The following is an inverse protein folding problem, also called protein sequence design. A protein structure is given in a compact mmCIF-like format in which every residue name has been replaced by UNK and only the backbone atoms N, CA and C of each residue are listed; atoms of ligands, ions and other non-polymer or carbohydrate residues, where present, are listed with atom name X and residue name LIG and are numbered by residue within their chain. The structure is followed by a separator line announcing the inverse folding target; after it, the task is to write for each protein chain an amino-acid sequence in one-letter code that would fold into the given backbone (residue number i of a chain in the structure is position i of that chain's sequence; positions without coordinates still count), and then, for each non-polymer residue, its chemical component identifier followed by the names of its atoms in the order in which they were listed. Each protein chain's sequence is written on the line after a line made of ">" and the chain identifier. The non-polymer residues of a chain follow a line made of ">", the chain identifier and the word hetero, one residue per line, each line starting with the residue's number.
data_IF_302902240324
#
_entry.id   IF_302902240324
#
_cell.length_a   1.000
_cell.length_b   1.000
_cell.length_c   1.000
_cell.angle_alpha   90.00
_cell.angle_beta   90.00
_cell.angle_gamma   90.00
#
_symmetry.space_group_name_H-M   'P 1'
#
loop_
_entity.id
_entity.type
_entity.pdbx_description
1 polymer ?
#
# COMPACT_ATOMS: atom_id res chain seq x y z
N UNK A 1 -8.14 1.89 -5.32
CA UNK A 1 -7.83 0.70 -4.89
C UNK A 1 -8.35 -0.17 -4.07
N UNK A 2 -8.18 -1.46 -4.37
CA UNK A 2 -8.60 -2.59 -4.11
C UNK A 2 -7.69 -3.67 -4.01
N UNK A 3 -8.10 -4.46 -2.62
CA UNK A 3 -7.22 -5.93 -2.74
C UNK A 3 -6.96 -6.32 -4.10
N UNK A 4 -5.48 -6.76 -4.28
CA UNK A 4 -4.83 -7.44 -5.51
C UNK A 4 -4.17 -6.53 -6.11
N UNK A 5 -4.39 -4.88 -6.12
CA UNK A 5 -3.39 -4.07 -6.52
C UNK A 5 -2.31 -3.72 -6.37
N UNK A 6 -1.10 -3.59 -7.13
CA UNK A 6 -0.26 -3.21 -6.36
C UNK A 6 0.23 -1.81 -6.66
N UNK A 7 0.92 -1.14 -5.55
CA UNK A 7 1.24 0.02 -4.76
C UNK A 7 2.47 -0.07 -5.14
N UNK A 8 2.67 1.44 -5.14
CA UNK A 8 4.20 1.96 -4.31
C UNK A 8 3.83 3.25 -3.85
N UNK A 9 5.00 3.44 -2.59
CA UNK A 9 5.41 4.53 -2.29
C UNK A 9 5.19 5.74 -3.07
N UNK A 10 5.02 7.51 -2.91
CA UNK A 10 5.01 8.27 -3.41
C UNK A 10 6.43 8.91 -2.99
N UNK A 11 7.46 8.39 -1.91
CA UNK A 11 8.29 8.86 -1.93
C UNK A 11 9.62 7.92 -1.45
N UNK A 12 10.61 7.74 -2.46
CA UNK A 12 11.88 7.83 -2.61
C UNK A 12 12.09 7.04 -3.86
N UNK A 13 12.99 7.80 -4.82
CA UNK A 13 13.46 7.67 -6.26
C UNK A 13 14.24 6.23 -5.90
N UNK A 14 15.27 6.35 -5.12
CA UNK A 14 16.43 4.98 -4.56
C UNK A 14 15.62 4.15 -3.95
N UNK A 15 14.36 4.08 -3.86
CA UNK A 15 13.67 2.53 -2.91
C UNK A 15 13.54 1.62 -3.84
N UNK A 16 13.95 1.20 -4.22
CA UNK A 16 13.26 -0.44 -4.49
C UNK A 16 12.71 -1.38 -4.39
N UNK A 17 12.95 -1.31 -2.73
CA UNK A 17 11.75 -1.82 -1.62
C UNK A 17 10.06 -1.37 -1.75
N UNK A 18 10.00 -0.50 -2.72
CA UNK A 18 9.08 0.21 -2.45
C UNK A 18 7.46 -0.33 -3.33
N UNK A 19 7.30 -1.86 -3.58
CA UNK A 19 6.19 -2.22 -4.30
C UNK A 19 5.66 -3.54 -3.52
N UNK A 20 4.55 -2.86 -3.11
CA UNK A 20 3.52 -3.92 -2.67
C UNK A 20 2.44 -4.22 -3.09
N UNK A 21 1.46 -5.21 -2.79
CA UNK A 21 -0.27 -5.66 -3.09
C UNK A 21 -0.65 -5.58 -1.80
N UNK A 22 -2.05 -4.75 -2.14
CA UNK A 22 -3.38 -4.10 -1.32
C UNK A 22 -3.56 -6.29 -0.49
N UNK A 23 -3.73 -6.55 0.73
CA UNK A 23 -4.32 -7.53 1.43
C UNK A 23 -5.29 -7.01 2.17
N UNK A 24 -5.72 -5.92 2.51
CA UNK A 24 -6.92 -5.91 3.40
C UNK A 24 -7.61 -4.12 2.53
N UNK A 25 -8.81 -3.81 3.24
CA UNK A 25 -9.05 -2.59 2.94
C UNK A 25 -9.77 -2.30 4.29
N UNK A 26 -9.82 -1.06 4.58
CA UNK A 26 -10.03 -0.78 6.06
C UNK A 26 -9.57 -1.61 7.24
N UNK A 27 -8.31 -2.04 7.40
CA UNK A 27 -8.12 -2.95 8.88
C UNK A 27 -8.70 -2.21 10.02
N UNK A 28 -9.09 -1.11 9.87
CA UNK A 28 -9.40 -0.24 11.06
C UNK A 28 -8.56 0.09 12.60
N UNK A 29 -7.51 0.23 11.95
CA UNK A 29 -6.27 0.11 13.06
C UNK A 29 -5.50 1.41 13.19
N UNK A 30 -5.15 2.30 12.37
CA UNK A 30 -4.74 3.26 12.65
C UNK A 30 -5.68 4.78 12.42
N UNK A 31 -7.48 5.00 12.85
CA UNK A 31 -8.40 4.98 12.37
C UNK A 31 -8.49 6.50 11.42
N UNK A 32 -7.97 5.71 10.45
CA UNK A 32 -8.11 6.50 9.42
C UNK A 32 -8.94 5.98 8.39
N UNK A 33 -10.45 6.35 8.12
CA UNK A 33 -10.90 5.35 6.96
C UNK A 33 -10.73 5.50 5.80
N UNK A 34 -10.28 6.01 5.37
CA UNK A 34 -8.99 5.20 4.02
C UNK A 34 -7.88 4.45 4.62
N UNK A 35 -8.12 3.53 5.46
CA UNK A 35 -6.89 2.72 5.83
C UNK A 35 -6.60 1.37 4.85
N UNK A 36 -5.49 0.82 4.41
CA UNK A 36 -5.17 -0.25 3.41
C UNK A 36 -3.62 -1.14 4.28
N UNK A 37 -4.14 -2.43 4.37
CA UNK A 37 -2.67 -3.31 4.47
C UNK A 37 -2.43 -3.86 3.38
N UNK A 38 -1.07 -3.36 3.30
CA UNK A 38 -0.10 -3.71 2.15
C UNK A 38 0.79 -4.81 2.71
N UNK A 39 1.11 -5.77 1.56
CA UNK A 39 1.86 -6.46 1.82
C UNK A 39 3.17 -6.47 0.64
N UNK A 40 4.50 -5.94 1.57
CA UNK A 40 5.54 -5.52 0.84
C UNK A 40 6.31 -6.55 0.34
N UNK A 41 7.24 -6.41 -0.51
CA UNK A 41 7.89 -7.11 -1.34
C UNK A 41 9.51 -7.25 -0.56
N UNK A 42 9.80 -6.66 0.52
CA UNK A 42 10.61 -7.06 1.68
C UNK A 42 9.99 -8.52 2.78
N UNK A 43 8.50 -8.86 2.46
CA UNK A 43 8.02 -9.62 2.98
C UNK A 43 6.94 -8.96 4.60
N UNK A 44 6.86 -8.07 4.63
CA UNK A 44 6.65 -7.13 5.91
C UNK A 44 5.15 -6.93 5.52
N UNK A 45 3.79 -7.10 6.36
CA UNK A 45 3.10 -6.19 6.09
C UNK A 45 2.69 -5.35 6.85
N UNK A 46 2.49 -4.00 6.35
CA UNK A 46 2.13 -2.88 7.26
C UNK A 46 0.94 -2.13 6.50
N UNK A 47 -0.11 -1.50 7.58
CA UNK A 47 -1.18 -0.47 7.37
C UNK A 47 -0.57 0.57 7.00
N UNK A 48 -1.32 1.46 5.89
CA UNK A 48 -1.51 2.86 5.38
C UNK A 48 -2.26 3.64 5.27
N UNK A 49 -2.28 4.65 5.44
CA UNK A 49 -3.47 5.50 4.46
C UNK A 49 -3.29 5.65 3.27
N UNK A 50 -4.47 5.77 1.95
CA UNK A 50 -4.18 5.13 1.05
C UNK A 50 -3.65 6.43 0.12
N UNK A 51 -3.43 8.00 0.38
CA UNK A 51 -3.14 8.93 0.31
C UNK A 51 -1.89 9.00 0.02
N UNK A 52 -1.11 8.10 0.82
CA UNK A 52 0.38 8.09 0.91
C UNK A 52 0.77 6.85 -0.48
N UNK A 53 0.09 6.27 -1.12
CA UNK A 53 0.15 5.35 -1.93
C UNK A 53 -0.35 5.70 -3.35
N UNK A 54 0.48 5.27 -4.53
CA UNK A 54 0.29 5.22 -6.07
C UNK A 54 0.16 4.01 -6.19
N UNK A 55 -1.02 3.56 -7.51
CA UNK A 55 -1.28 2.73 -8.07
C UNK A 55 -0.07 2.47 -9.19
N UNK A 56 0.38 1.14 -9.07
CA UNK A 56 1.58 0.83 -10.28
C UNK A 56 0.77 0.40 -11.67
N UNK A 57 -0.38 0.34 -11.31
CA UNK A 57 -1.01 -0.47 -12.49
C UNK A 57 -2.37 0.57 -13.02
N UNK A 58 -2.98 1.23 -13.87
CA UNK A 58 -4.34 1.51 -13.80
C UNK A 58 -4.94 0.70 -15.37
N UNK A 59 -5.02 -1.51 -14.91
CA UNK A 59 -5.66 -2.07 -16.02
C UNK A 59 -7.15 -1.69 -15.97
#
# INVERSE_FOLDING_TARGET
>A
MKVGDLVTFEFNPDDIASVGIITCIDPEEIGDANEVEVLWNDGDARNHSIKYLELLNEG
#
